data_IF_623452164402
#
_entry.id   IF_623452164402
#
_cell.length_a   1.000
_cell.length_b   1.000
_cell.length_c   1.000
_cell.angle_alpha   90.00
_cell.angle_beta   90.00
_cell.angle_gamma   90.00
#
_symmetry.space_group_name_H-M   'P 1'
#
loop_
_entity.id
_entity.type
_entity.pdbx_description
1 polymer ?
#
# COMPACT_ATOMS: atom_id res chain seq x y z
N UNK A 1 11.53 51.90 -19.19
CA UNK A 1 11.63 51.23 -18.33
C UNK A 1 10.86 49.36 -19.09
N UNK A 2 10.92 49.17 -20.23
CA UNK A 2 10.44 47.97 -20.62
C UNK A 2 11.28 46.63 -21.50
N UNK A 3 12.33 46.74 -21.32
CA UNK A 3 13.29 46.20 -21.88
C UNK A 3 14.18 45.08 -20.32
N UNK A 4 14.04 45.75 -19.11
CA UNK A 4 14.40 44.98 -18.10
C UNK A 4 13.21 43.67 -17.38
N UNK A 5 12.24 43.92 -17.77
CA UNK A 5 11.18 43.51 -16.94
C UNK A 5 11.23 41.88 -17.81
N UNK A 6 11.47 41.86 -19.19
CA UNK A 6 11.52 40.57 -20.06
C UNK A 6 12.48 39.78 -19.47
N UNK A 7 13.83 40.19 -19.10
CA UNK A 7 14.75 39.41 -19.11
C UNK A 7 14.84 38.68 -17.53
N UNK A 8 14.03 39.66 -16.73
CA UNK A 8 14.17 39.22 -14.97
C UNK A 8 12.85 38.09 -15.57
N UNK A 9 12.10 37.58 -16.10
CA UNK A 9 10.91 36.96 -15.99
C UNK A 9 11.54 35.73 -16.81
N UNK A 10 12.07 35.49 -17.81
CA UNK A 10 13.03 34.38 -18.93
C UNK A 10 13.74 33.56 -17.75
N UNK A 11 14.42 35.06 -17.01
CA UNK A 11 15.51 34.31 -15.56
C UNK A 11 14.88 33.32 -14.81
N UNK A 12 13.75 34.48 -14.11
CA UNK A 12 13.15 33.37 -13.48
C UNK A 12 12.99 31.81 -13.73
N UNK A 13 11.96 31.95 -14.88
CA UNK A 13 11.27 30.26 -15.79
C UNK A 13 12.52 29.28 -15.90
N UNK A 14 13.53 30.27 -16.22
CA UNK A 14 15.08 29.46 -16.35
C UNK A 14 15.91 28.67 -15.38
N UNK A 15 15.68 29.49 -14.14
CA UNK A 15 16.02 29.17 -12.66
C UNK A 15 15.34 28.01 -12.27
N UNK A 16 13.32 28.28 -12.24
CA UNK A 16 12.76 27.31 -11.78
C UNK A 16 13.04 25.87 -12.31
N UNK A 17 13.23 26.09 -13.44
CA UNK A 17 13.53 24.54 -14.21
C UNK A 17 14.49 24.10 -14.23
N UNK A 18 15.88 25.26 -13.69
CA UNK A 18 17.26 24.57 -13.61
C UNK A 18 16.84 23.90 -12.36
N UNK A 19 16.23 24.28 -11.44
CA UNK A 19 16.03 24.08 -9.65
C UNK A 19 15.09 22.58 -9.83
N UNK A 20 14.05 22.22 -10.60
CA UNK A 20 13.13 21.05 -10.66
C UNK A 20 14.34 20.03 -11.05
N UNK A 21 14.83 20.00 -12.48
CA UNK A 21 15.73 19.17 -12.78
C UNK A 21 16.82 19.12 -11.72
N UNK A 22 17.72 20.08 -10.93
CA UNK A 22 18.61 19.59 -10.11
C UNK A 22 18.34 18.68 -8.92
N UNK A 23 16.33 19.03 -8.75
CA UNK A 23 16.01 18.34 -7.26
C UNK A 23 15.55 17.32 -7.68
N UNK A 24 15.31 17.17 -9.48
CA UNK A 24 14.75 15.86 -9.96
C UNK A 24 16.09 14.97 -10.11
N UNK A 25 17.52 15.13 -10.38
CA UNK A 25 18.21 14.26 -10.65
C UNK A 25 19.02 14.43 -9.11
N UNK A 26 18.68 15.25 -7.80
CA UNK A 26 19.21 14.93 -6.65
C UNK A 26 18.18 13.62 -6.03
N UNK A 27 16.79 13.33 -6.71
CA UNK A 27 15.82 12.09 -6.09
C UNK A 27 16.79 11.08 -6.78
N UNK A 28 16.96 11.04 -8.23
CA UNK A 28 17.43 9.91 -8.85
C UNK A 28 18.98 9.67 -8.26
N UNK A 29 20.01 10.43 -7.68
CA UNK A 29 21.29 10.33 -7.36
C UNK A 29 21.16 9.52 -5.88
N UNK A 30 20.56 10.46 -4.94
CA UNK A 30 19.75 9.94 -3.76
C UNK A 30 19.96 8.26 -3.45
N UNK A 31 18.98 7.60 -4.78
CA UNK A 31 18.69 6.56 -4.78
C UNK A 31 19.78 5.66 -4.70
N UNK A 32 20.87 5.90 -6.04
CA UNK A 32 21.88 5.27 -6.24
C UNK A 32 22.93 5.32 -5.83
N UNK A 33 23.50 5.84 -4.52
CA UNK A 33 24.62 6.47 -3.84
C UNK A 33 24.66 6.72 -2.28
N UNK A 34 23.47 5.86 -1.86
CA UNK A 34 22.98 5.60 -0.55
C UNK A 34 23.64 7.12 0.24
N UNK A 35 23.08 8.05 -0.38
CA UNK A 35 22.67 9.35 -0.03
C UNK A 35 21.72 9.94 1.04
N UNK A 36 21.79 11.35 1.15
CA UNK A 36 21.15 11.84 1.67
C UNK A 36 19.58 11.58 1.45
N UNK A 37 18.30 11.38 2.15
CA UNK A 37 17.23 11.18 1.48
C UNK A 37 16.51 12.43 1.04
N UNK A 38 15.83 12.23 0.17
CA UNK A 38 15.65 13.39 -0.83
C UNK A 38 14.54 14.36 -0.22
N UNK A 39 14.92 16.07 -0.31
CA UNK A 39 14.20 16.85 0.32
C UNK A 39 12.75 17.12 -0.07
N UNK A 40 11.59 16.70 0.56
CA UNK A 40 10.53 16.50 0.33
C UNK A 40 9.83 17.92 -0.38
N UNK A 41 9.46 18.63 -0.47
CA UNK A 41 8.59 20.02 -0.76
C UNK A 41 7.47 19.51 -1.21
N UNK A 42 6.51 20.95 -0.62
CA UNK A 42 5.23 21.38 -0.38
C UNK A 42 4.71 20.04 0.31
N UNK A 43 3.40 20.62 0.84
CA UNK A 43 2.83 19.28 1.84
C UNK A 43 2.61 19.93 3.30
N UNK A 44 2.07 19.59 3.96
CA UNK A 44 2.50 20.34 5.57
C UNK A 44 3.39 19.24 6.54
N UNK A 45 3.65 19.54 7.87
CA UNK A 45 4.93 19.16 8.01
C UNK A 45 4.58 17.45 8.55
N UNK A 46 3.76 17.22 8.52
CA UNK A 46 3.00 15.80 8.71
C UNK A 46 3.27 15.01 7.44
N UNK A 47 2.94 15.71 6.13
CA UNK A 47 2.66 14.72 4.96
C UNK A 47 4.13 14.99 4.80
N UNK A 48 5.54 15.79 5.15
CA UNK A 48 6.94 15.67 5.35
C UNK A 48 7.29 14.63 5.54
N UNK A 49 7.06 14.18 7.30
CA UNK A 49 7.59 13.28 8.04
C UNK A 49 7.31 11.63 7.46
N UNK A 50 6.02 12.01 7.46
CA UNK A 50 5.56 10.44 6.61
C UNK A 50 6.41 10.16 5.70
N UNK A 51 6.10 10.93 4.42
CA UNK A 51 6.98 10.42 3.15
C UNK A 51 8.01 10.12 3.81
N UNK A 52 9.16 11.19 4.49
CA UNK A 52 10.10 10.65 4.62
C UNK A 52 10.55 9.14 5.56
N UNK A 53 9.35 8.60 6.49
CA UNK A 53 9.03 7.63 7.08
C UNK A 53 9.21 6.25 5.98
N UNK A 54 8.05 6.53 4.88
CA UNK A 54 8.11 5.99 3.94
C UNK A 54 9.79 5.55 3.22
N UNK A 55 10.56 6.22 2.80
CA UNK A 55 11.15 5.91 2.19
C UNK A 55 12.47 4.90 2.86
N UNK A 56 12.52 5.20 4.27
CA UNK A 56 13.41 4.97 5.23
C UNK A 56 12.95 3.25 5.23
N UNK A 57 11.34 3.22 5.82
CA UNK A 57 10.77 1.29 5.44
C UNK A 57 10.82 1.09 4.27
N UNK A 58 10.81 1.90 3.23
CA UNK A 58 11.10 0.73 1.98
C UNK A 58 12.78 0.33 2.14
N UNK A 59 13.59 0.77 2.01
CA UNK A 59 15.19 0.90 1.83
C UNK A 59 15.17 -0.53 3.19
N UNK A 60 14.36 -0.67 4.63
CA UNK A 60 14.15 -1.29 5.23
C UNK A 60 14.11 -2.68 4.86
N UNK A 61 12.54 -2.63 4.74
CA UNK A 61 12.34 -3.88 3.81
C UNK A 61 13.02 -4.43 2.67
N UNK A 62 13.16 -3.53 1.94
CA UNK A 62 14.03 -4.13 0.91
C UNK A 62 15.33 -5.14 1.21
N UNK A 63 16.04 -4.82 1.90
CA UNK A 63 17.31 -4.79 3.12
C UNK A 63 16.36 -6.78 3.63
N UNK A 64 16.12 -6.50 3.99
CA UNK A 64 15.25 -7.58 5.00
C UNK A 64 15.00 -8.26 4.40
N UNK A 65 14.48 -8.49 2.99
CA UNK A 65 13.41 -9.39 2.15
C UNK A 65 15.03 -9.54 1.52
N UNK A 66 15.77 -9.07 0.97
CA UNK A 66 16.99 -9.86 0.46
C UNK A 66 18.15 -10.40 1.03
N UNK A 67 18.07 -10.06 2.02
CA UNK A 67 18.63 -11.09 3.23
C UNK A 67 18.00 -12.04 3.74
N UNK A 68 16.91 -12.23 3.49
CA UNK A 68 15.96 -13.51 4.40
C UNK A 68 16.03 -14.33 2.94
N UNK A 69 15.52 -13.66 1.52
CA UNK A 69 15.88 -14.27 0.46
C UNK A 69 17.16 -15.95 -0.04
N UNK A 70 18.20 -14.82 0.37
CA UNK A 70 19.34 -14.83 0.42
C UNK A 70 20.46 -15.87 -0.99
N UNK A 71 19.72 -15.77 -2.05
CA UNK A 71 19.80 -15.82 -3.83
C UNK A 71 21.29 -15.27 -3.89
N UNK A 72 21.12 -13.74 -3.59
CA UNK A 72 22.20 -13.00 -4.04
C UNK A 72 21.20 -12.30 -5.35
N UNK A 73 20.21 -12.20 -5.31
CA UNK A 73 19.25 -11.64 -6.08
C UNK A 73 18.73 -10.14 -5.69
N UNK A 74 18.84 -9.06 -5.98
CA UNK A 74 18.37 -7.62 -5.51
C UNK A 74 17.50 -7.18 -5.87
N UNK A 75 16.56 -6.06 -5.55
CA UNK A 75 15.61 -5.32 -6.00
C UNK A 75 16.24 -4.33 -6.91
N UNK A 76 15.58 -4.21 -8.24
CA UNK A 76 15.67 -3.09 -9.12
C UNK A 76 14.96 -2.12 -8.75
N UNK A 77 15.77 -0.82 -8.44
CA UNK A 77 15.29 0.30 -8.44
C UNK A 77 14.84 1.46 -9.77
N UNK A 78 13.66 1.63 -9.64
CA UNK A 78 13.09 2.35 -10.91
C UNK A 78 12.92 3.46 -10.06
N UNK A 79 13.71 4.48 -10.05
CA UNK A 79 13.28 5.85 -9.51
C UNK A 79 12.71 6.99 -11.02
N UNK A 80 11.27 7.56 -10.56
CA UNK A 80 10.63 8.40 -11.16
C UNK A 80 10.35 9.95 -10.59
N UNK A 81 10.36 10.63 -11.65
CA UNK A 81 9.61 12.08 -11.44
C UNK A 81 8.47 12.44 -12.34
N UNK A 82 7.83 13.31 -12.12
CA UNK A 82 6.69 13.75 -12.75
C UNK A 82 6.82 15.05 -12.90
N UNK A 83 7.65 15.47 -14.00
CA UNK A 83 7.69 17.53 -14.54
C UNK A 83 6.49 18.20 -14.12
N UNK A 84 5.19 17.93 -14.51
CA UNK A 84 4.47 18.40 -14.01
C UNK A 84 3.73 19.18 -12.73
N UNK A 85 4.34 17.94 -11.69
CA UNK A 85 3.54 18.44 -10.64
C UNK A 85 4.39 18.31 -9.76
N UNK A 86 5.95 17.37 -9.61
CA UNK A 86 6.93 17.45 -9.05
C UNK A 86 6.81 16.08 -8.08
N UNK A 87 5.68 15.46 -8.52
CA UNK A 87 5.60 14.07 -8.12
C UNK A 87 6.74 12.96 -8.17
N UNK A 88 6.60 11.94 -7.28
CA UNK A 88 8.46 11.46 -7.53
C UNK A 88 7.88 10.17 -6.40
N UNK A 89 8.77 9.08 -7.07
CA UNK A 89 8.55 7.86 -6.30
C UNK A 89 9.75 6.98 -7.05
N UNK A 90 9.55 5.89 -6.01
CA UNK A 90 10.46 4.70 -6.22
C UNK A 90 9.90 3.57 -6.59
N UNK A 91 9.78 2.38 -7.76
CA UNK A 91 9.39 1.21 -7.96
C UNK A 91 10.45 0.45 -8.01
N UNK A 92 10.08 -0.65 -7.48
CA UNK A 92 11.27 -1.49 -6.67
C UNK A 92 10.41 -2.90 -7.20
N UNK A 93 11.75 -3.51 -8.13
CA UNK A 93 10.90 -5.23 -8.55
C UNK A 93 12.43 -6.36 -8.19
N UNK A 94 11.48 -7.49 -7.85
CA UNK A 94 12.72 -8.19 -7.08
C UNK A 94 12.17 -9.69 -8.65
N UNK A 95 13.02 -10.25 -8.98
CA UNK A 95 12.32 -11.32 -10.04
C UNK A 95 12.93 -12.49 -9.32
N UNK A 96 13.08 -13.70 -9.82
CA UNK A 96 13.57 -14.87 -9.85
C UNK A 96 14.45 -15.17 -8.44
N UNK A 97 13.96 -14.64 -7.24
CA UNK A 97 14.67 -14.69 -6.04
C UNK A 97 13.98 -15.88 -5.64
N UNK A 98 15.11 -16.88 -4.80
CA UNK A 98 15.05 -18.23 -4.17
C UNK A 98 13.38 -18.05 -3.02
N UNK A 99 13.15 -17.20 -2.50
CA UNK A 99 12.04 -17.08 -1.60
C UNK A 99 11.13 -16.13 -2.11
N UNK A 100 11.54 -14.89 -2.75
CA UNK A 100 10.20 -13.84 -3.19
C UNK A 100 10.63 -14.75 -5.15
N UNK A 101 9.82 -15.17 -5.35
CA UNK A 101 9.65 -15.54 -7.11
C UNK A 101 9.37 -14.32 -8.04
N UNK A 102 8.35 -13.06 -7.34
CA UNK A 102 8.65 -11.81 -7.81
C UNK A 102 7.88 -10.80 -6.60
N UNK A 103 8.37 -9.87 -6.41
CA UNK A 103 8.39 -8.62 -5.20
C UNK A 103 8.07 -7.27 -5.66
N UNK A 104 7.68 -6.70 -5.13
CA UNK A 104 7.69 -4.89 -5.26
C UNK A 104 7.15 -4.90 -3.53
N UNK A 105 7.90 -3.32 -3.44
CA UNK A 105 7.48 -2.39 -2.27
C UNK A 105 7.72 -1.29 -2.54
N UNK A 106 7.22 -0.49 -3.17
CA UNK A 106 7.24 0.86 -4.15
C UNK A 106 6.53 1.64 -3.36
N UNK A 107 7.38 2.67 -3.21
CA UNK A 107 7.24 4.61 -2.33
C UNK A 107 6.88 5.25 -4.01
N UNK A 108 5.48 5.98 -3.25
CA UNK A 108 4.68 7.08 -4.36
C UNK A 108 4.57 8.87 -3.66
N UNK A 109 5.45 9.46 -3.69
CA UNK A 109 5.18 10.59 -3.24
C UNK A 109 4.24 11.65 -4.62
N UNK A 110 2.80 12.07 -4.21
CA UNK A 110 2.34 12.41 -5.49
C UNK A 110 1.78 13.85 -4.67
N UNK A 111 2.17 15.17 -5.58
CA UNK A 111 1.05 16.44 -5.40
C UNK A 111 0.20 16.80 -6.50
N UNK A 112 -0.81 17.38 -6.50
CA UNK A 112 -1.50 17.38 -7.70
C UNK A 112 -2.56 18.77 -6.90
N UNK A 113 -3.72 18.95 -7.45
CA UNK A 113 -4.53 19.21 -7.67
C UNK A 113 -6.06 18.97 -7.85
N UNK A 114 -7.29 18.85 -7.19
CA UNK A 114 -8.43 18.51 -7.15
C UNK A 114 -9.15 18.57 -8.87
N UNK A 115 -9.01 17.45 -9.16
CA UNK A 115 -10.49 17.99 -10.64
C UNK A 115 -11.70 18.09 -9.75
N UNK A 116 -12.90 18.71 -10.41
CA UNK A 116 -14.50 18.85 -10.22
C UNK A 116 -14.55 17.15 -9.46
N UNK A 117 -14.59 16.18 -10.28
CA UNK A 117 -14.88 14.78 -10.54
C UNK A 117 -14.56 14.73 -8.69
N UNK A 118 -13.18 14.22 -8.57
CA UNK A 118 -12.22 14.31 -7.36
C UNK A 118 -12.81 14.93 -5.96
N UNK A 119 -12.76 16.79 -6.07
CA UNK A 119 -13.45 16.74 -4.99
C UNK A 119 -14.84 16.70 -4.61
N UNK A 120 -15.95 16.43 -5.78
CA UNK A 120 -17.18 15.87 -5.81
C UNK A 120 -17.09 14.38 -4.59
N UNK A 121 -16.74 13.76 -4.92
CA UNK A 121 -16.13 12.45 -4.54
C UNK A 121 -15.80 12.27 -3.04
N UNK A 122 -14.68 13.50 -2.85
CA UNK A 122 -14.23 13.95 -1.49
C UNK A 122 -15.14 14.69 -0.49
N UNK A 123 -15.77 15.49 -0.77
CA UNK A 123 -16.86 16.28 -0.12
C UNK A 123 -18.35 15.62 0.29
N UNK A 124 -18.34 14.24 -0.48
CA UNK A 124 -19.26 13.46 -0.23
C UNK A 124 -19.16 12.13 0.52
N UNK A 125 -17.89 11.74 1.10
CA UNK A 125 -16.91 11.30 1.48
C UNK A 125 -16.65 11.31 3.12
N UNK A 126 -16.10 12.73 2.88
CA UNK A 126 -15.62 13.43 4.33
C UNK A 126 -17.01 14.19 4.98
N UNK A 127 -17.64 14.68 4.22
CA UNK A 127 -18.66 15.52 4.90
C UNK A 127 -18.16 17.00 4.99
N UNK A 128 -16.83 17.47 4.21
CA UNK A 128 -16.71 18.75 4.48
C UNK A 128 -16.03 19.06 2.76
N UNK A 129 -16.87 20.38 2.78
CA UNK A 129 -16.15 21.27 1.22
C UNK A 129 -15.24 21.25 0.86
N UNK A 130 -15.18 20.29 -0.29
CA UNK A 130 -14.05 20.45 -0.89
C UNK A 130 -13.93 20.84 -3.05
N UNK A 131 -13.20 21.82 -3.24
CA UNK A 131 -13.23 22.23 -5.08
C UNK A 131 -12.14 22.16 -5.26
N UNK A 132 -12.80 22.25 -6.61
CA UNK A 132 -12.08 22.17 -7.90
C UNK A 132 -10.51 23.09 -7.55
N UNK A 133 -9.50 22.31 -8.07
CA UNK A 133 -7.99 23.14 -7.77
C UNK A 133 -7.45 23.29 -6.87
N UNK A 134 -8.40 23.17 -5.40
CA UNK A 134 -7.50 22.87 -4.21
C UNK A 134 -6.29 22.01 -4.40
N UNK A 135 -5.25 22.47 -3.55
CA UNK A 135 -4.00 21.00 -3.69
C UNK A 135 -4.19 20.19 -3.12
N UNK A 136 -3.29 18.97 -3.09
CA UNK A 136 -3.65 17.43 -2.49
C UNK A 136 -2.11 17.28 -2.55
N UNK A 137 -1.51 16.63 -1.79
CA UNK A 137 -0.33 15.70 -1.15
C UNK A 137 -1.05 13.96 -0.85
N UNK A 138 -0.06 13.39 -1.46
CA UNK A 138 -0.68 11.85 -1.32
C UNK A 138 0.48 11.10 -0.66
N UNK A 139 1.51 10.28 0.28
CA UNK A 139 2.58 9.30 0.58
C UNK A 139 2.25 8.02 0.80
N UNK A 140 2.41 7.03 -0.25
CA UNK A 140 2.04 5.61 0.18
C UNK A 140 3.29 4.92 -0.29
N UNK A 141 3.51 3.87 0.97
CA UNK A 141 4.16 2.85 0.14
C UNK A 141 3.10 1.11 0.22
N UNK A 142 3.83 0.39 -0.89
CA UNK A 142 2.88 -0.70 -1.08
C UNK A 142 3.79 -1.64 -1.61
N UNK A 143 3.45 -2.66 -0.47
CA UNK A 143 3.98 -4.13 -1.19
C UNK A 143 3.32 -5.65 -1.65
N UNK A 144 3.92 -6.24 -2.55
CA UNK A 144 3.07 -7.45 -2.59
C UNK A 144 4.65 -8.31 -3.04
N UNK A 145 4.67 -9.67 -2.32
CA UNK A 145 5.37 -10.47 -2.14
C UNK A 145 4.91 -12.14 -2.82
N UNK A 146 4.98 -12.49 -3.61
CA UNK A 146 4.89 -13.53 -4.36
C UNK A 146 6.11 -14.49 -4.08
N UNK A 147 5.89 -15.27 -2.99
CA UNK A 147 6.70 -16.66 -2.42
C UNK A 147 6.98 -17.69 -3.92
N UNK A 148 8.17 -18.09 -3.63
CA UNK A 148 8.85 -19.01 -4.85
C UNK A 148 7.63 -20.40 -4.41
N UNK A 149 7.74 -20.92 -3.09
CA UNK A 149 7.66 -21.89 -2.54
C UNK A 149 5.77 -21.54 -2.59
N UNK A 150 5.08 -22.69 -2.74
CA UNK A 150 3.50 -22.69 -2.50
C UNK A 150 3.06 -23.06 -1.29
N UNK A 151 4.30 -23.57 -0.29
CA UNK A 151 4.01 -23.45 0.97
C UNK A 151 4.27 -21.95 1.47
N UNK A 152 4.32 -21.21 1.34
CA UNK A 152 4.99 -19.71 1.51
C UNK A 152 3.88 -19.15 1.14
N UNK A 153 2.84 -18.13 2.20
CA UNK A 153 1.80 -17.57 1.47
C UNK A 153 2.29 -16.03 0.83
N UNK A 154 1.61 -15.61 -0.26
CA UNK A 154 1.68 -14.40 -0.84
C UNK A 154 1.47 -13.38 0.43
N UNK A 155 2.05 -12.40 0.62
CA UNK A 155 2.17 -11.18 1.30
C UNK A 155 1.69 -10.06 0.64
N UNK A 156 0.60 -8.98 1.24
CA UNK A 156 0.70 -7.89 0.59
C UNK A 156 0.25 -6.41 1.55
N UNK A 157 0.50 -5.55 1.82
CA UNK A 157 0.47 -4.38 2.30
C UNK A 157 0.80 -3.18 2.04
N UNK A 158 0.41 -2.67 2.43
CA UNK A 158 0.38 -0.86 1.98
C UNK A 158 0.03 -0.26 3.19
N UNK A 159 0.64 1.49 3.81
CA UNK A 159 0.08 2.39 3.83
C UNK A 159 0.25 3.56 3.15
N UNK A 160 -0.83 4.58 3.81
CA UNK A 160 -0.70 5.65 2.59
C UNK A 160 -1.26 6.64 3.94
N UNK A 161 -0.63 7.94 3.43
CA UNK A 161 -1.42 9.17 3.73
C UNK A 161 -2.00 10.19 3.13
N UNK A 162 -3.28 10.87 3.45
CA UNK A 162 -3.67 11.82 1.74
C UNK A 162 -4.01 13.43 2.68
N UNK A 163 -3.37 13.79 1.94
CA UNK A 163 -3.92 15.33 2.56
C UNK A 163 -4.78 16.59 1.34
N UNK A 164 -5.20 17.29 1.76
CA UNK A 164 -5.82 18.28 0.63
C UNK A 164 -5.94 19.90 2.06
N UNK A 165 -5.50 20.67 0.99
CA UNK A 165 -5.21 22.33 1.89
C UNK A 165 -6.71 22.63 1.99
N UNK A 166 -7.31 22.89 2.95
CA UNK A 166 -8.19 23.54 3.49
C UNK A 166 -9.01 24.25 2.61
N UNK A 167 -10.45 25.01 2.31
CA UNK A 167 -10.74 26.10 2.06
C UNK A 167 -10.53 27.32 2.50
N UNK A 168 -10.44 28.37 1.71
CA UNK A 168 -10.77 29.81 2.74
C UNK A 168 -11.57 30.08 3.06
N UNK A 169 -12.00 30.14 4.70
CA UNK A 169 -12.77 30.17 5.29
C UNK A 169 -12.92 31.75 4.93
N UNK A 170 -14.83 32.19 5.52
CA UNK A 170 -15.48 33.69 5.55
C UNK A 170 -14.52 34.25 6.68
N UNK A 171 -12.97 34.05 7.18
CA UNK A 171 -12.48 34.91 8.22
C UNK A 171 -10.84 34.68 8.29
N UNK A 172 -10.46 35.04 8.98
CA UNK A 172 -9.04 35.14 9.05
C UNK A 172 -7.88 34.18 9.72
N UNK A 173 -8.57 33.09 9.80
CA UNK A 173 -8.11 32.03 9.96
C UNK A 173 -7.43 31.24 9.26
N UNK A 174 -6.52 30.55 8.99
CA UNK A 174 -5.65 29.39 8.52
C UNK A 174 -6.43 28.46 7.71
N UNK A 175 -6.30 27.92 6.59
CA UNK A 175 -7.39 26.89 5.91
C UNK A 175 -6.53 25.86 6.88
N UNK A 176 -7.84 24.94 7.45
CA UNK A 176 -7.57 23.75 7.83
C UNK A 176 -7.24 22.45 7.19
N UNK A 177 -6.29 21.92 7.18
CA UNK A 177 -5.71 20.82 6.36
C UNK A 177 -6.44 19.59 6.00
N UNK A 178 -7.07 18.81 5.76
CA UNK A 178 -8.27 17.93 5.69
C UNK A 178 -7.19 16.62 5.35
N UNK A 179 -7.07 15.82 6.25
CA UNK A 179 -5.62 14.60 6.49
C UNK A 179 -6.82 13.30 6.65
N UNK A 180 -6.50 11.91 6.24
CA UNK A 180 -6.40 10.95 6.66
C UNK A 180 -5.74 9.77 5.93
N UNK A 181 -5.30 8.70 6.91
CA UNK A 181 -4.50 7.85 6.58
C UNK A 181 -5.45 6.12 6.25
N UNK A 182 -4.69 5.24 5.50
CA UNK A 182 -5.17 3.98 5.02
C UNK A 182 -3.91 3.38 4.87
N UNK A 183 -4.19 1.81 4.87
CA UNK A 183 -3.92 0.68 4.70
C UNK A 183 -3.72 -0.62 5.37
N UNK A 184 -3.02 -1.10 5.53
CA UNK A 184 -3.17 -2.70 6.12
C UNK A 184 -2.05 -3.73 5.39
N UNK A 185 -2.72 -5.34 5.98
CA UNK A 185 -1.88 -6.04 5.13
C UNK A 185 -2.53 -7.12 5.52
N UNK A 186 -2.25 -7.97 4.38
CA UNK A 186 -3.03 -9.26 4.28
C UNK A 186 -2.09 -10.78 3.59
N UNK A 187 -2.77 -11.68 4.53
CA UNK A 187 -2.07 -12.95 3.56
C UNK A 187 -2.71 -13.71 2.97
N UNK A 188 -2.07 -14.34 1.72
CA UNK A 188 -2.59 -15.18 0.64
C UNK A 188 -1.90 -16.50 0.63
N UNK A 189 -2.33 -17.31 1.33
CA UNK A 189 -1.75 -18.87 1.87
C UNK A 189 -2.25 -20.08 0.32
N UNK A 190 -1.27 -20.48 -0.36
CA UNK A 190 -2.09 -21.61 -1.22
C UNK A 190 -2.37 -22.80 -0.39
N UNK A 191 -2.06 -22.71 0.66
CA UNK A 191 -2.37 -24.34 1.72
C UNK A 191 -2.61 -23.72 2.76
N UNK A 192 -3.50 -24.18 4.04
CA UNK A 192 -3.67 -23.51 4.94
C UNK A 192 -2.22 -24.56 5.95
N UNK A 193 -2.21 -23.24 6.93
CA UNK A 193 -1.42 -23.82 7.70
C UNK A 193 -1.89 -22.59 9.07
N UNK A 194 -2.71 -23.32 9.93
CA UNK A 194 -3.79 -23.06 10.96
C UNK A 194 -2.83 -22.07 11.76
N UNK A 195 -1.67 -22.39 12.57
CA UNK A 195 -0.68 -21.81 13.21
C UNK A 195 0.08 -20.57 12.58
N UNK A 196 0.22 -20.47 10.89
CA UNK A 196 0.54 -19.46 10.41
C UNK A 196 -0.70 -18.58 10.77
N UNK A 197 -1.47 -18.90 10.38
CA UNK A 197 -3.05 -17.92 10.39
C UNK A 197 -2.84 -17.31 11.78
N UNK A 198 -3.10 -18.19 12.44
CA UNK A 198 -3.07 -17.42 14.26
C UNK A 198 -2.20 -16.47 14.29
N UNK A 199 -0.98 -17.03 14.44
CA UNK A 199 -0.11 -15.88 14.61
C UNK A 199 0.08 -14.88 13.61
N UNK A 200 -0.22 -14.84 12.45
CA UNK A 200 -0.23 -13.71 11.51
C UNK A 200 -0.93 -12.46 12.38
N UNK A 201 -2.54 -13.21 12.77
CA UNK A 201 -3.92 -12.54 12.59
C UNK A 201 -3.10 -12.17 14.76
N UNK A 202 -2.39 -12.91 15.55
CA UNK A 202 -2.64 -12.51 16.79
C UNK A 202 -1.53 -11.55 16.73
N UNK A 203 -0.55 -10.79 15.79
CA UNK A 203 0.41 -9.55 15.81
C UNK A 203 -0.33 -8.45 15.68
N UNK A 204 -1.88 -8.33 14.39
CA UNK A 204 -2.02 -7.28 14.27
C UNK A 204 -3.34 -7.45 15.47
N UNK A 205 -3.47 -8.32 15.81
CA UNK A 205 -4.39 -8.17 17.33
C UNK A 205 -3.69 -7.28 18.65
N UNK A 206 -2.53 -7.87 18.92
CA UNK A 206 -1.93 -7.04 19.62
C UNK A 206 -1.68 -5.75 19.47
N UNK A 207 -0.89 -5.52 17.79
CA UNK A 207 -0.92 -3.72 17.66
C UNK A 207 -2.00 -3.09 18.00
N UNK A 208 -3.29 -3.72 17.51
CA UNK A 208 -4.52 -2.86 17.54
C UNK A 208 -4.94 -2.83 18.99
N UNK A 209 -4.50 -3.97 19.95
CA UNK A 209 -5.12 -3.64 21.40
C UNK A 209 -4.27 -2.64 21.82
N UNK A 210 -2.87 -2.43 21.11
CA UNK A 210 -1.87 -1.33 21.98
C UNK A 210 -2.65 0.10 21.57
N UNK A 211 -3.67 0.20 20.53
CA UNK A 211 -3.86 1.28 19.77
C UNK A 211 -5.61 1.89 20.20
N UNK A 212 -5.67 0.95 20.52
CA UNK A 212 -7.60 0.77 20.80
C UNK A 212 -8.20 1.89 21.68
N UNK A 213 -7.45 2.49 23.11
CA UNK A 213 -7.63 3.63 23.66
C UNK A 213 -7.90 4.84 22.74
N UNK A 214 -6.59 4.82 21.79
CA UNK A 214 -6.38 6.13 21.16
C UNK A 214 -7.18 6.57 19.76
N UNK A 215 -8.01 5.81 19.81
CA UNK A 215 -8.80 5.62 18.34
C UNK A 215 -10.25 5.48 18.13
N UNK A 216 -10.93 6.05 19.47
CA UNK A 216 -12.23 5.89 19.75
C UNK A 216 -12.77 6.75 18.69
N UNK A 217 -13.88 6.42 17.53
CA UNK A 217 -14.24 7.10 16.45
C UNK A 217 -14.15 6.46 14.96
N UNK A 218 -13.19 5.33 15.21
CA UNK A 218 -13.39 4.17 13.91
C UNK A 218 -13.80 2.92 14.44
N UNK A 219 -14.01 2.63 15.06
CA UNK A 219 -14.79 1.24 15.74
C UNK A 219 -16.48 1.39 15.86
N UNK A 220 -17.22 0.93 14.50
CA UNK A 220 -18.10 1.86 14.62
C UNK A 220 -19.40 0.95 15.30
N UNK A 221 -19.43 0.70 17.01
CA UNK A 221 -19.71 -0.11 18.03
C UNK A 221 -19.06 0.20 19.22
N UNK A 222 -20.20 0.36 20.48
CA UNK A 222 -19.86 0.44 21.94
C UNK A 222 -19.26 -1.47 22.35
N UNK A 223 -19.31 -2.39 21.53
CA UNK A 223 -18.98 -3.66 21.66
C UNK A 223 -17.91 -4.37 20.64
N UNK A 224 -17.65 -3.72 19.72
CA UNK A 224 -16.07 -4.46 19.08
C UNK A 224 -15.16 -4.10 19.21
N UNK A 225 -13.96 -4.07 19.23
CA UNK A 225 -12.49 -3.84 19.24
C UNK A 225 -11.94 -4.01 18.39
N UNK A 226 -10.76 -2.80 17.76
CA UNK A 226 -10.85 -1.69 16.59
C UNK A 226 -9.56 -3.29 15.98
N UNK A 227 -9.33 -4.37 15.84
CA UNK A 227 -8.70 -5.37 15.41
C UNK A 227 -10.16 -6.19 14.86
N UNK A 228 -11.10 -6.29 15.31
CA UNK A 228 -12.23 -7.01 14.90
C UNK A 228 -12.86 -5.98 13.51
N UNK A 229 -12.98 -4.78 13.30
CA UNK A 229 -13.40 -4.28 12.73
C UNK A 229 -12.40 -3.96 11.63
N UNK A 230 -10.78 -3.65 11.80
CA UNK A 230 -10.07 -3.71 10.76
C UNK A 230 -9.83 -5.20 9.82
N UNK A 231 -10.36 -6.53 10.65
CA UNK A 231 -10.37 -7.79 10.03
C UNK A 231 -11.68 -7.68 9.13
N UNK A 232 -12.56 -7.16 9.83
CA UNK A 232 -13.94 -7.64 8.93
C UNK A 232 -14.18 -6.43 7.77
N UNK A 233 -13.45 -5.96 7.86
CA UNK A 233 -12.95 -4.63 6.49
C UNK A 233 -12.36 -5.43 5.77
N UNK A 234 -11.06 -5.90 5.95
CA UNK A 234 -10.01 -6.31 5.07
C UNK A 234 -10.94 -8.05 4.35
N UNK A 235 -11.54 -8.72 5.54
CA UNK A 235 -12.34 -9.87 4.94
C UNK A 235 -13.90 -9.22 3.67
N UNK A 236 -14.24 -8.17 3.91
CA UNK A 236 -15.10 -7.54 2.69
C UNK A 236 -14.25 -6.65 1.60
N UNK A 237 -12.86 -6.39 1.99
CA UNK A 237 -12.57 -5.46 0.61
C UNK A 237 -11.50 -6.19 -0.58
N UNK A 238 -11.04 -7.81 0.25
CA UNK A 238 -10.63 -8.63 -0.26
C UNK A 238 -11.37 -9.90 -1.16
N UNK A 239 -12.45 -9.68 -1.21
CA UNK A 239 -13.77 -10.24 -2.44
C UNK A 239 -13.74 -10.56 -3.45
N UNK A 240 -13.81 -11.43 -4.02
CA UNK A 240 -13.77 -11.96 -5.36
C UNK A 240 -15.46 -12.15 -5.31
N UNK A 241 -16.26 -11.30 -5.80
CA UNK A 241 -18.02 -11.67 -5.99
C UNK A 241 -18.00 -12.84 -7.13
N UNK A 242 -17.62 -12.69 -8.23
CA UNK A 242 -17.48 -13.17 -9.35
C UNK A 242 -17.05 -14.93 -8.97
N UNK A 243 -16.29 -15.16 -7.99
CA UNK A 243 -16.10 -16.54 -7.17
C UNK A 243 -16.91 -17.17 -6.30
N UNK A 244 -18.50 -16.98 -6.08
CA UNK A 244 -19.00 -16.93 -4.92
C UNK A 244 -18.21 -16.45 -3.57
N UNK A 245 -17.87 -15.58 -3.82
CA UNK A 245 -17.40 -14.54 -2.68
C UNK A 245 -16.51 -15.27 -2.02
N UNK A 246 -15.45 -15.91 -2.96
CA UNK A 246 -14.22 -16.22 -2.23
C UNK A 246 -13.25 -14.86 -1.73
N UNK A 247 -12.39 -14.99 -1.06
CA UNK A 247 -11.91 -13.50 -0.72
C UNK A 247 -10.39 -14.26 -1.01
N UNK A 248 -9.41 -13.58 -1.31
CA UNK A 248 -8.28 -13.36 -2.30
C UNK A 248 -7.68 -14.53 -1.03
N UNK A 249 -7.28 -14.07 0.26
CA UNK A 249 -6.60 -14.64 1.25
C UNK A 249 -7.15 -14.94 2.41
N UNK A 250 -7.14 -15.14 3.65
CA UNK A 250 -7.19 -15.32 4.61
C UNK A 250 -7.14 -14.03 5.68
N UNK A 251 -7.31 -12.90 5.12
CA UNK A 251 -7.12 -11.66 5.50
C UNK A 251 -6.31 -11.12 6.48
N UNK A 252 -6.22 -10.42 7.17
CA UNK A 252 -5.56 -9.79 8.15
C UNK A 252 -5.98 -8.29 8.80
N UNK A 253 -5.56 -7.05 8.19
CA UNK A 253 -6.45 -6.12 8.95
C UNK A 253 -6.40 -4.77 7.43
N UNK A 254 -7.48 -4.05 7.61
CA UNK A 254 -7.46 -3.35 6.36
C UNK A 254 -8.09 -1.81 7.05
N UNK A 255 -7.79 -0.73 6.63
CA UNK A 255 -8.31 0.53 7.28
C UNK A 255 -8.18 1.57 5.77
N UNK A 256 -9.20 2.66 5.90
CA UNK A 256 -9.02 3.79 4.85
C UNK A 256 -9.85 4.49 5.87
N UNK A 257 -9.71 6.08 5.65
CA UNK A 257 -10.12 7.32 6.12
C UNK A 257 -9.92 7.19 7.52
N UNK A 258 -8.76 6.58 8.07
CA UNK A 258 -8.21 6.68 9.54
C UNK A 258 -7.90 8.10 9.56
N UNK A 259 -7.68 8.82 10.78
CA UNK A 259 -9.26 8.60 12.01
C UNK A 259 -10.36 8.50 11.18
N UNK A 260 -11.29 8.28 11.65
CA UNK A 260 -12.55 8.65 11.16
C UNK A 260 -12.63 10.20 10.64
N UNK A 261 -13.14 10.24 9.60
CA UNK A 261 -12.80 11.96 8.76
C UNK A 261 -13.60 12.79 9.74
N UNK A 262 -14.31 12.76 10.66
CA UNK A 262 -15.19 13.43 11.29
C UNK A 262 -14.04 14.04 12.70
N UNK A 263 -13.63 13.42 12.58
CA UNK A 263 -12.10 13.82 13.48
C UNK A 263 -10.49 14.15 13.05
N UNK A 264 -10.57 15.35 12.33
CA UNK A 264 -9.12 15.76 11.99
C UNK A 264 -8.19 16.78 12.94
N UNK A 265 -8.39 16.24 14.44
CA UNK A 265 -7.58 16.70 15.18
C UNK A 265 -6.54 16.62 14.87
N UNK A 266 -5.09 17.33 15.17
CA UNK A 266 -3.77 17.36 15.25
C UNK A 266 -3.55 16.31 16.11
N UNK A 267 -4.36 15.82 17.73
CA UNK A 267 -4.28 15.04 18.08
C UNK A 267 -4.73 13.20 17.65
N UNK A 268 -5.29 13.41 16.80
CA UNK A 268 -6.11 11.98 16.25
C UNK A 268 -5.32 11.94 14.68
N UNK A 269 -4.81 13.01 14.29
CA UNK A 269 -4.26 12.63 13.13
C UNK A 269 -2.71 11.82 13.58
N UNK A 270 -1.65 12.90 14.60
CA UNK A 270 -1.10 12.10 15.23
C UNK A 270 -0.98 10.86 15.85
N UNK A 271 -2.02 10.25 16.87
CA UNK A 271 -2.62 8.74 16.69
C UNK A 271 -2.34 7.66 15.78
N UNK A 272 -3.18 8.30 14.26
CA UNK A 272 -3.36 8.03 13.32
C UNK A 272 -1.86 7.53 12.41
N UNK A 273 -1.09 8.69 12.52
CA UNK A 273 0.13 8.20 11.71
C UNK A 273 0.98 7.16 12.62
N UNK A 274 0.96 7.28 14.18
CA UNK A 274 2.04 6.39 14.71
C UNK A 274 1.37 4.86 14.74
N UNK A 275 0.05 4.69 14.58
CA UNK A 275 -1.04 3.80 14.09
C UNK A 275 -0.42 2.95 12.83
N UNK A 276 -0.51 4.17 11.97
CA UNK A 276 0.02 3.23 10.38
C UNK A 276 1.36 3.28 10.24
N UNK A 277 2.40 3.89 11.04
CA UNK A 277 4.04 3.57 11.41
C UNK A 277 4.22 1.98 11.65
N UNK A 278 3.34 1.69 12.74
CA UNK A 278 3.34 0.02 13.98
C UNK A 278 2.93 -0.96 12.79
N UNK A 279 2.23 -0.37 12.34
CA UNK A 279 1.21 -1.27 10.99
C UNK A 279 2.40 -2.04 9.85
N UNK A 280 3.34 -0.20 9.60
CA UNK A 280 4.38 -0.74 8.32
C UNK A 280 5.64 -1.35 9.36
N UNK A 281 6.09 -1.10 10.60
CA UNK A 281 6.42 -1.61 10.92
C UNK A 281 6.40 -3.43 11.87
N UNK A 282 5.30 -3.79 11.73
CA UNK A 282 5.00 -5.01 12.12
C UNK A 282 5.12 -5.76 10.58
N UNK A 283 5.14 -5.32 9.10
CA UNK A 283 5.25 -5.85 8.16
C UNK A 283 6.01 -6.87 7.68
N UNK A 284 6.98 -6.96 8.33
CA UNK A 284 8.35 -7.84 7.73
C UNK A 284 8.26 -9.07 9.35
N UNK A 285 7.84 -8.49 10.56
CA UNK A 285 8.13 -9.54 11.66
C UNK A 285 6.57 -10.51 12.36
N UNK A 286 5.68 -9.93 11.19
CA UNK A 286 4.77 -11.14 10.68
C UNK A 286 4.67 -12.02 10.00
N UNK A 287 5.48 -11.46 8.42
CA UNK A 287 5.77 -12.49 7.35
C UNK A 287 6.82 -13.22 7.44
N UNK A 288 8.17 -12.67 8.14
CA UNK A 288 9.37 -13.49 7.84
C UNK A 288 9.69 -15.05 8.45
N UNK A 289 8.76 -14.77 9.55
CA UNK A 289 8.70 -16.23 10.44
C UNK A 289 8.43 -16.95 10.03
N UNK A 290 6.84 -16.58 8.84
CA UNK A 290 6.47 -17.73 8.16
C UNK A 290 7.21 -17.77 7.56
N UNK A 291 8.19 -17.54 6.13
CA UNK A 291 8.98 -17.70 5.21
C UNK A 291 9.65 -18.90 6.08
N UNK A 292 10.74 -18.48 7.12
CA UNK A 292 11.71 -19.37 7.16
C UNK A 292 11.05 -20.61 7.77
N UNK A 293 10.01 -20.84 7.85
CA UNK A 293 9.08 -22.15 8.51
C UNK A 293 9.01 -23.01 7.40
N UNK A 294 8.59 -22.41 6.35
CA UNK A 294 8.04 -23.19 5.56
C UNK A 294 8.53 -23.14 4.01
N UNK A 295 9.53 -22.10 3.74
CA UNK A 295 10.78 -22.22 2.34
C UNK A 295 10.88 -23.55 2.20
N UNK A 296 11.91 -24.02 2.53
CA UNK A 296 12.48 -25.12 2.96
C UNK A 296 11.45 -26.33 2.53
N UNK A 297 10.57 -26.39 3.15
CA UNK A 297 9.32 -27.81 2.69
C UNK A 297 9.22 -28.00 1.12
N UNK A 298 9.79 -29.21 1.13
CA UNK A 298 9.32 -30.05 -0.33
C UNK A 298 7.57 -29.68 -0.89
N UNK A 299 8.02 -29.91 -2.01
CA UNK A 299 6.59 -29.14 -2.78
C UNK A 299 6.50 -30.34 -3.87
N UNK A 300 5.29 -30.39 -4.23
CA UNK A 300 4.72 -31.28 -5.39
C UNK A 300 4.70 -30.60 -6.92
N UNK A 301 4.46 -30.88 -8.16
CA UNK A 301 4.15 -29.99 -9.15
C UNK A 301 2.63 -29.66 -9.30
N UNK A 302 1.51 -30.97 -8.59
CA UNK A 302 0.82 -30.38 -8.29
C UNK A 302 0.64 -29.65 -6.98
N UNK A 303 1.23 -29.11 -6.45
CA UNK A 303 0.79 -28.19 -5.86
C UNK A 303 1.36 -27.00 -6.20
N UNK A 304 2.33 -27.08 -6.78
CA UNK A 304 2.81 -25.71 -7.70
C UNK A 304 2.04 -25.38 -8.79
N UNK A 305 1.13 -26.24 -9.72
CA UNK A 305 -0.49 -26.37 -10.07
C UNK A 305 -1.75 -25.20 -9.57
N UNK A 306 -1.71 -25.75 -8.47
CA UNK A 306 -2.56 -25.15 -7.78
C UNK A 306 -1.95 -23.73 -6.88
N UNK A 307 -0.93 -23.15 -6.88
CA UNK A 307 -0.48 -22.09 -6.96
C UNK A 307 -0.71 -20.72 -7.59
N UNK A 308 -0.25 -21.72 -9.50
CA UNK A 308 -0.56 -21.19 -10.05
C UNK A 308 -1.93 -20.70 -10.33
N UNK A 309 -3.02 -21.65 -9.85
CA UNK A 309 -4.39 -21.22 -10.23
C UNK A 309 -5.09 -19.91 -9.53
N UNK A 310 -4.36 -20.55 -7.55
CA UNK A 310 -4.44 -19.26 -7.26
C UNK A 310 -3.89 -18.28 -7.36
N UNK A 311 -2.58 -18.08 -7.52
CA UNK A 311 -2.39 -16.42 -8.47
C UNK A 311 -2.96 -16.35 -9.47
N UNK A 312 -3.79 -17.07 -10.03
CA UNK A 312 -4.83 -16.70 -11.33
C UNK A 312 -5.75 -15.81 -10.77
N UNK A 313 -6.48 -16.17 -9.03
CA UNK A 313 -6.75 -14.99 -8.76
C UNK A 313 -6.92 -14.04 -8.25
N UNK A 314 -5.28 -13.86 -7.60
CA UNK A 314 -4.65 -12.76 -7.10
C UNK A 314 -4.90 -11.86 -8.11
N UNK A 315 -4.70 -12.17 -9.72
CA UNK A 315 -4.73 -11.12 -10.48
C UNK A 315 -6.09 -10.82 -10.66
N UNK A 316 -7.13 -11.98 -11.07
CA UNK A 316 -8.27 -11.19 -11.19
C UNK A 316 -9.16 -10.11 -10.32
N UNK A 317 -8.38 -10.47 -8.73
CA UNK A 317 -9.09 -9.24 -8.28
C UNK A 317 -8.44 -7.44 -8.08
N UNK A 318 -7.07 -8.09 -8.57
CA UNK A 318 -6.56 -7.01 -8.92
C UNK A 318 -6.80 -5.94 -9.84
N UNK A 319 -7.47 -6.56 -11.14
CA UNK A 319 -7.95 -6.31 -12.49
C UNK A 319 -8.97 -5.76 -12.18
N UNK A 320 -10.23 -6.57 -11.66
CA UNK A 320 -11.43 -6.68 -11.43
C UNK A 320 -12.31 -5.68 -10.41
N UNK A 321 -11.52 -5.69 -9.12
CA UNK A 321 -11.87 -5.62 -8.08
C UNK A 321 -10.40 -4.46 -7.21
N UNK A 322 -9.73 -4.44 -7.24
CA UNK A 322 -8.85 -3.19 -6.51
C UNK A 322 -8.93 -1.98 -7.16
N UNK A 323 -9.00 -1.27 -6.43
CA UNK A 323 -9.61 0.61 -6.49
C UNK A 323 -8.54 0.94 -6.99
N UNK A 324 -7.51 0.75 -5.84
CA UNK A 324 -5.96 1.47 -6.42
C UNK A 324 -5.32 0.81 -7.71
N UNK A 325 -5.46 -0.41 -8.12
CA UNK A 325 -4.85 -1.13 -10.21
C UNK A 325 -5.69 -0.37 -10.88
N UNK A 326 -7.41 -0.22 -10.74
CA UNK A 326 -8.05 0.10 -11.55
C UNK A 326 -7.59 2.04 -11.66
N UNK A 327 -7.50 2.52 -10.49
CA UNK A 327 -7.11 4.04 -10.53
C UNK A 327 -5.98 4.45 -11.48
N UNK A 328 -4.49 3.84 -11.26
CA UNK A 328 -3.37 3.66 -11.45
C UNK A 328 -3.37 3.02 -13.51
N UNK A 329 -4.35 2.39 -13.75
CA UNK A 329 -4.85 1.59 -14.73
C UNK A 329 -5.00 3.04 -15.49
N UNK A 330 -4.37 4.23 -16.29
CA UNK A 330 -5.08 4.89 -16.82
C UNK A 330 -4.07 5.57 -18.11
N UNK A 331 -4.75 5.93 -19.41
CA UNK A 331 -4.09 6.46 -20.22
C UNK A 331 -2.93 7.24 -20.01
N UNK A 332 -1.04 7.30 -20.16
CA UNK A 332 -0.38 7.96 -20.02
C UNK A 332 -0.04 7.92 -18.52
N UNK A 333 -0.46 6.98 -17.88
CA UNK A 333 0.03 6.23 -16.30
C UNK A 333 1.05 5.55 -16.19
N UNK A 334 1.88 5.21 -15.28
CA UNK A 334 2.87 4.45 -15.61
C UNK A 334 2.23 2.96 -15.37
N UNK A 335 1.67 1.90 -16.75
CA UNK A 335 1.24 0.94 -16.34
C UNK A 335 2.33 -0.34 -16.10
N UNK A 336 3.62 -0.05 -16.17
CA UNK A 336 4.39 -0.71 -15.49
C UNK A 336 4.75 -0.75 -13.70
N UNK A 337 4.56 0.30 -12.97
CA UNK A 337 4.37 1.15 -11.88
C UNK A 337 3.66 0.12 -11.17
N UNK A 338 2.15 0.11 -11.59
CA UNK A 338 0.94 -0.39 -11.08
C UNK A 338 1.18 -2.06 -11.26
N UNK A 339 1.50 -2.30 -12.51
CA UNK A 339 1.79 -4.15 -12.86
C UNK A 339 2.78 -5.18 -12.05
N UNK A 340 3.71 -4.15 -11.49
CA UNK A 340 4.47 -4.87 -10.89
C UNK A 340 4.21 -5.65 -9.80
N UNK A 341 2.80 -5.33 -9.02
CA UNK A 341 2.29 -6.29 -8.01
C UNK A 341 1.34 -7.28 -8.66
N UNK A 342 1.46 -7.37 -9.87
CA UNK A 342 1.42 -9.21 -10.35
C UNK A 342 1.95 -10.28 -10.28
N UNK A 343 1.74 -11.02 -10.22
CA UNK A 343 2.50 -12.67 -10.09
C UNK A 343 3.29 -12.74 -11.66
N UNK A 344 4.13 -13.31 -10.83
CA UNK A 344 4.93 -13.70 -12.40
C UNK A 344 4.59 -14.48 -13.62
N UNK A 345 3.59 -15.43 -12.87
CA UNK A 345 3.25 -16.84 -13.63
C UNK A 345 1.75 -17.31 -12.62
N UNK A 346 0.76 -17.16 -13.70
CA UNK A 346 -0.41 -17.57 -13.47
C UNK A 346 -0.73 -18.90 -14.18
N UNK A 347 -1.96 -19.67 -14.14
CA UNK A 347 -2.54 -20.55 -14.58
C UNK A 347 -4.16 -20.30 -14.35
N UNK A 348 -4.76 -20.88 -15.84
CA UNK A 348 -5.85 -20.62 -16.15
C UNK A 348 -6.84 -22.03 -16.26
N UNK A 349 -7.59 -23.07 -15.29
CA UNK A 349 -8.03 -23.89 -16.17
C UNK A 349 -9.42 -24.01 -16.15
N UNK A 350 -10.26 -23.87 -17.01
CA UNK A 350 -11.67 -24.20 -17.15
C UNK A 350 -12.25 -25.09 -16.26
N UNK A 351 -13.01 -24.74 -15.54
CA UNK A 351 -14.03 -25.19 -14.68
C UNK A 351 -13.69 -25.97 -13.50
N UNK A 352 -12.69 -25.58 -13.02
CA UNK A 352 -11.28 -26.50 -12.28
C UNK A 352 -12.04 -26.55 -10.78
N UNK A 353 -12.36 -27.66 -10.36
CA UNK A 353 -12.71 -27.92 -9.04
C UNK A 353 -11.69 -28.76 -7.91
N UNK A 354 -11.31 -28.43 -6.58
CA UNK A 354 -10.41 -29.06 -5.82
C UNK A 354 -10.86 -30.44 -5.72
N UNK A 355 -10.40 -31.50 -5.55
CA UNK A 355 -10.61 -32.86 -5.42
C UNK A 355 -11.16 -32.83 -3.90
N UNK A 356 -12.16 -33.45 -3.63
CA UNK A 356 -13.17 -33.54 -2.42
C UNK A 356 -11.70 -34.14 -1.11
N UNK A 357 -12.06 -33.64 -0.15
CA UNK A 357 -11.50 -33.79 0.69
C UNK A 357 -9.66 -33.13 0.86
N UNK A 358 -9.12 -32.76 -0.02
CA UNK A 358 -8.08 -31.89 -0.14
C UNK A 358 -7.82 -30.59 0.34
N UNK A 359 -6.51 -30.67 0.24
CA UNK A 359 -5.94 -29.31 1.07
C UNK A 359 -6.10 -28.00 0.24
N UNK A 360 -6.48 -28.22 -1.02
CA UNK A 360 -7.06 -27.06 -1.56
C UNK A 360 -8.81 -26.84 -1.42
N UNK A 361 -9.27 -27.83 -1.30
CA UNK A 361 -10.84 -27.25 -0.85
C UNK A 361 -10.65 -26.99 0.10
N UNK A 362 -10.08 -27.30 1.42
CA UNK A 362 -9.97 -26.75 2.97
C UNK A 362 -9.77 -25.59 2.59
N UNK A 363 -8.92 -25.03 1.94
CA UNK A 363 -8.68 -23.22 1.26
C UNK A 363 -9.54 -23.04 1.25
N UNK A 364 -9.98 -22.98 -0.11
CA UNK A 364 -11.12 -22.47 -0.62
C UNK A 364 -12.59 -22.64 0.26
N UNK A 365 -12.51 -23.39 1.23
CA UNK A 365 -13.91 -23.65 2.25
C UNK A 365 -14.05 -22.52 2.97
N UNK A 366 -12.92 -21.94 3.14
CA UNK A 366 -11.69 -20.95 4.92
C UNK A 366 -12.12 -19.82 3.56
N UNK A 367 -11.80 -19.09 2.15
CA UNK A 367 -12.02 -18.21 1.66
C UNK A 367 -13.00 -17.57 0.96
N UNK A 368 -14.26 -18.53 0.99
CA UNK A 368 -15.73 -18.82 1.11
C UNK A 368 -16.18 -18.10 2.01
N UNK A 369 -15.92 -18.89 3.27
CA UNK A 369 -16.79 -18.62 4.18
C UNK A 369 -15.27 -18.34 5.92
N UNK A 370 -14.79 -16.51 5.55
CA UNK A 370 -14.02 -16.29 6.48
C UNK A 370 -14.43 -16.61 7.80
N UNK A 371 -13.55 -17.06 8.66
CA UNK A 371 -13.80 -17.43 10.11
C UNK A 371 -12.78 -16.76 11.00
N UNK A 372 -12.70 -16.56 12.44
CA UNK A 372 -12.12 -16.47 13.15
C UNK A 372 -11.01 -16.90 13.43
N UNK A 373 -9.27 -16.31 13.70
CA UNK A 373 -8.33 -16.80 13.61
C UNK A 373 -8.01 -16.68 14.75
N UNK A 374 -8.91 -15.98 15.98
CA UNK A 374 -7.77 -15.66 17.25
C UNK A 374 -8.88 -15.30 17.98
#
# INVERSE_FOLDING_TARGET
MTKWMFKVVSFLWVFVIHQDMAWAMSVVSASQAGGHPPVIQGGSPRFKSFAQFLLAKQSQILAAVEAEDGSGVKFQVDPWVRESDGSFGFTTCLEDGDLVEKGAASVSIIHGRLTEERAKAMSARSGTETKAGQAYNAAALSLVFHSRSPLVPTFRADVRYFEVDGAEGPGDGPAETIGWFGGGADLTPYYLVDDDCVKFHSAYKALCDAHEGSLLGYAKSDSRSLYRDLKARCDDYFRLPARDNERRGVGGIFFDDFPAQADSSEESLNKAQAFCEAVADAWMPSWLPICARQRDLPYTPEQREWQLLRRGRYLEFNLLYDRGVRFGLVPGGRTEAVMVSAPPLIRWKYNFTPDPGSDEEKLVEVLRNPREWI
#
